data_IF_316121552328
#
_entry.id   IF_316121552328
#
_cell.length_a   1.000
_cell.length_b   1.000
_cell.length_c   1.000
_cell.angle_alpha   90.00
_cell.angle_beta   90.00
_cell.angle_gamma   90.00
#
_symmetry.space_group_name_H-M   'P 1'
#
loop_
_entity.id
_entity.type
_entity.pdbx_description
1 polymer ?
#
# COMPACT_ATOMS: atom_id res chain seq x y z
N UNK A 1 -26.33 -57.93 -33.15
CA UNK A 1 -25.95 -56.53 -33.65
C UNK A 1 -26.19 -55.45 -32.45
N UNK A 2 -27.73 -55.29 -32.26
CA UNK A 2 -28.49 -54.45 -31.45
C UNK A 2 -27.46 -54.05 -30.00
N UNK A 3 -27.02 -55.45 -29.42
CA UNK A 3 -26.79 -55.58 -28.33
C UNK A 3 -25.64 -54.70 -27.96
N UNK A 4 -24.40 -55.18 -29.15
CA UNK A 4 -23.37 -54.32 -28.76
C UNK A 4 -23.28 -52.99 -28.81
N UNK A 5 -24.22 -52.09 -30.04
CA UNK A 5 -24.84 -50.50 -29.88
C UNK A 5 -24.58 -49.95 -28.37
N UNK A 6 -25.08 -50.75 -27.70
CA UNK A 6 -25.91 -50.05 -26.65
C UNK A 6 -24.80 -50.26 -24.96
N UNK A 7 -23.96 -50.62 -25.86
CA UNK A 7 -22.90 -51.11 -24.59
C UNK A 7 -21.91 -49.75 -24.69
N UNK A 8 -21.45 -49.55 -25.88
CA UNK A 8 -20.42 -48.85 -26.43
C UNK A 8 -21.15 -47.48 -26.47
N UNK A 9 -22.52 -46.89 -26.22
CA UNK A 9 -22.99 -45.93 -26.17
C UNK A 9 -22.93 -45.47 -24.35
N UNK A 10 -22.82 -46.54 -23.98
CA UNK A 10 -23.08 -46.54 -22.47
C UNK A 10 -21.33 -45.93 -21.69
N UNK A 11 -20.86 -46.71 -22.75
CA UNK A 11 -19.21 -46.46 -22.21
C UNK A 11 -18.91 -44.93 -22.34
N UNK A 12 -19.39 -44.41 -23.63
CA UNK A 12 -19.17 -42.90 -24.24
C UNK A 12 -19.42 -42.25 -23.26
N UNK A 13 -20.47 -42.63 -22.18
CA UNK A 13 -21.07 -41.70 -21.82
C UNK A 13 -20.68 -41.41 -20.26
N UNK A 14 -19.73 -42.45 -20.17
CA UNK A 14 -19.22 -42.40 -18.74
C UNK A 14 -17.55 -42.02 -18.86
N UNK A 15 -17.36 -42.06 -20.24
CA UNK A 15 -16.12 -40.93 -20.20
C UNK A 15 -16.34 -39.42 -20.62
N UNK A 16 -16.75 -38.97 -20.35
CA UNK A 16 -17.72 -37.59 -20.72
C UNK A 16 -17.49 -36.68 -19.57
N UNK A 17 -17.26 -36.98 -18.10
CA UNK A 17 -17.14 -36.38 -16.84
C UNK A 17 -15.85 -35.94 -16.04
N UNK A 18 -14.92 -36.51 -17.00
CA UNK A 18 -13.40 -36.32 -16.49
C UNK A 18 -13.50 -34.55 -17.07
N UNK A 19 -14.30 -33.75 -15.64
CA UNK A 19 -13.94 -32.34 -15.63
C UNK A 19 -12.33 -32.24 -15.33
N UNK A 20 -11.74 -31.80 -16.88
CA UNK A 20 -10.32 -31.55 -16.99
C UNK A 20 -10.46 -30.07 -15.83
N UNK A 21 -10.31 -30.29 -14.97
CA UNK A 21 -9.89 -28.87 -13.69
C UNK A 21 -8.73 -29.73 -13.81
N UNK A 22 -7.89 -28.08 -14.54
CA UNK A 22 -6.27 -28.26 -14.77
C UNK A 22 -5.57 -28.06 -13.58
N UNK A 23 -5.62 -28.87 -13.00
CA UNK A 23 -4.55 -28.43 -11.51
C UNK A 23 -3.06 -28.15 -12.18
N UNK A 24 -3.13 -26.45 -12.18
CA UNK A 24 -2.02 -26.18 -13.00
C UNK A 24 -0.93 -26.25 -11.90
N UNK A 25 -0.87 -26.44 -10.13
CA UNK A 25 0.21 -27.09 -9.30
C UNK A 25 -0.10 -28.47 -9.59
N UNK A 26 1.30 -28.87 -8.99
CA UNK A 26 1.18 -31.23 -8.68
C UNK A 26 1.84 -31.24 -7.66
N UNK A 27 3.17 -30.30 -7.26
CA UNK A 27 3.97 -29.82 -5.88
C UNK A 27 3.23 -28.79 -5.04
N UNK A 28 3.23 -28.86 -3.87
CA UNK A 28 3.59 -28.12 -3.04
C UNK A 28 5.17 -26.89 -2.63
N UNK A 29 4.48 -26.10 -2.22
CA UNK A 29 5.85 -24.98 -2.25
C UNK A 29 5.53 -24.73 -0.85
N UNK A 30 7.41 -23.86 -0.60
CA UNK A 30 7.67 -23.29 0.89
C UNK A 30 8.22 -22.17 0.60
N UNK A 31 7.32 -21.11 0.96
CA UNK A 31 7.41 -19.56 0.91
C UNK A 31 8.00 -19.17 1.95
N UNK A 32 8.85 -17.83 1.80
CA UNK A 32 9.83 -17.03 2.96
C UNK A 32 8.69 -16.70 4.21
N UNK A 33 9.26 -17.20 5.06
CA UNK A 33 9.25 -17.73 6.27
C UNK A 33 8.75 -18.71 6.97
N UNK A 34 9.57 -19.58 6.29
CA UNK A 34 9.11 -21.06 5.96
C UNK A 34 7.37 -21.69 6.00
N UNK A 35 6.72 -20.66 5.19
CA UNK A 35 5.29 -21.42 5.34
C UNK A 35 5.31 -22.29 4.06
N UNK A 36 4.74 -23.63 4.59
CA UNK A 36 4.30 -24.56 3.49
C UNK A 36 2.91 -24.20 2.95
N UNK A 37 2.50 -24.89 1.79
CA UNK A 37 1.60 -24.29 0.89
C UNK A 37 1.39 -25.54 0.14
N UNK A 38 0.55 -26.30 0.32
CA UNK A 38 0.02 -27.34 -0.95
C UNK A 38 -0.48 -26.96 -2.20
N UNK A 39 -0.03 -27.77 -3.15
CA UNK A 39 -0.48 -27.83 -4.34
C UNK A 39 -2.15 -27.35 -4.88
N UNK A 40 -2.94 -27.90 -3.55
CA UNK A 40 -4.47 -27.33 -3.43
C UNK A 40 -5.05 -26.26 -3.01
N UNK A 41 -4.04 -25.28 -2.05
CA UNK A 41 -4.64 -24.62 -1.74
C UNK A 41 -3.52 -23.55 -2.86
N UNK A 42 -2.86 -23.91 -3.76
CA UNK A 42 -1.84 -22.69 -4.56
C UNK A 42 -3.34 -22.86 -6.06
N UNK A 43 -3.80 -24.42 -6.39
CA UNK A 43 -5.00 -24.32 -7.24
C UNK A 43 -5.66 -23.86 -7.06
N UNK A 44 -6.63 -23.46 -5.62
CA UNK A 44 -7.70 -22.37 -5.00
C UNK A 44 -7.39 -21.29 -5.26
N UNK A 45 -5.93 -20.69 -4.90
CA UNK A 45 -5.39 -19.35 -5.62
C UNK A 45 -5.52 -18.93 -6.98
N UNK A 46 -4.96 -19.91 -7.47
CA UNK A 46 -5.15 -19.40 -9.03
C UNK A 46 -6.92 -19.39 -9.26
N UNK A 47 -7.61 -20.00 -9.16
CA UNK A 47 -8.80 -19.67 -9.32
C UNK A 47 -9.52 -18.69 -8.87
N UNK A 48 -9.74 -18.44 -7.90
CA UNK A 48 -9.53 -16.70 -7.21
C UNK A 48 -8.97 -15.50 -8.25
N UNK A 49 -7.69 -15.53 -8.09
CA UNK A 49 -6.96 -14.86 -8.66
C UNK A 49 -7.54 -14.71 -10.06
N UNK A 50 -8.06 -15.59 -11.05
CA UNK A 50 -8.50 -15.64 -12.30
C UNK A 50 -10.04 -14.96 -11.84
N UNK A 51 -10.16 -15.78 -11.41
CA UNK A 51 -12.01 -14.65 -11.43
C UNK A 51 -11.99 -13.42 -11.22
N UNK A 52 -11.34 -12.62 -10.41
CA UNK A 52 -11.69 -11.96 -9.72
C UNK A 52 -10.57 -10.45 -9.39
N UNK A 53 -8.85 -11.13 -9.84
CA UNK A 53 -7.85 -10.59 -9.80
C UNK A 53 -7.27 -10.22 -11.30
N UNK A 54 -7.36 -11.15 -11.82
CA UNK A 54 -6.68 -11.02 -13.49
C UNK A 54 -7.05 -9.67 -14.43
N UNK A 55 -8.68 -9.30 -14.23
CA UNK A 55 -8.79 -8.58 -15.22
C UNK A 55 -8.10 -7.45 -14.73
N UNK A 56 -7.74 -6.93 -13.84
CA UNK A 56 -6.97 -5.63 -13.87
C UNK A 56 -5.16 -6.17 -13.56
N UNK A 57 -4.98 -7.48 -12.78
CA UNK A 57 -3.17 -7.35 -12.27
C UNK A 57 -2.54 -8.27 -13.36
N UNK A 58 -3.59 -8.64 -14.52
CA UNK A 58 -3.35 -9.20 -15.85
C UNK A 58 -2.91 -10.92 -15.42
N UNK A 59 -2.82 -11.92 -16.34
CA UNK A 59 -2.66 -13.33 -16.48
C UNK A 59 -0.93 -13.53 -15.93
N UNK A 60 -0.03 -12.92 -15.97
CA UNK A 60 1.19 -13.18 -15.90
C UNK A 60 1.59 -12.14 -14.29
N UNK A 61 0.48 -11.70 -13.67
CA UNK A 61 0.50 -10.75 -12.90
C UNK A 61 1.56 -9.66 -12.98
N UNK A 62 1.43 -9.06 -14.06
CA UNK A 62 2.65 -7.89 -14.35
C UNK A 62 2.05 -6.63 -14.25
N UNK A 63 0.37 -6.48 -13.84
CA UNK A 63 -0.55 -5.36 -13.49
C UNK A 63 -1.00 -4.55 -15.10
N UNK A 64 -0.85 -5.63 -16.05
CA UNK A 64 -1.05 -5.29 -17.23
C UNK A 64 -2.64 -6.18 -18.11
N UNK A 65 -3.54 -6.26 -17.00
CA UNK A 65 -4.80 -6.66 -17.29
C UNK A 65 -5.67 -5.96 -18.09
N UNK A 66 -6.53 -6.27 -18.71
CA UNK A 66 -7.10 -5.77 -19.77
C UNK A 66 -7.90 -4.08 -19.10
N UNK A 67 -8.72 -4.30 -18.06
CA UNK A 67 -9.36 -3.42 -16.84
C UNK A 67 -8.18 -2.00 -16.72
N UNK A 68 -7.16 -2.68 -16.61
CA UNK A 68 -5.26 -1.42 -16.44
C UNK A 68 -5.68 -0.10 -16.91
N UNK A 69 -6.38 -0.70 -18.50
CA UNK A 69 -5.84 0.22 -19.32
C UNK A 69 -6.45 1.79 -19.25
N UNK A 70 -5.91 2.91 -18.99
CA UNK A 70 -6.64 4.05 -18.52
C UNK A 70 -6.75 4.48 -16.90
N UNK A 71 -6.06 3.41 -16.51
CA UNK A 71 -6.44 3.41 -15.12
C UNK A 71 -5.37 4.57 -14.47
N UNK A 72 -5.24 5.77 -13.41
CA UNK A 72 -4.44 6.82 -12.93
C UNK A 72 -3.63 5.97 -12.28
N UNK A 73 -3.53 5.07 -11.74
CA UNK A 73 -3.07 4.39 -10.47
C UNK A 73 -2.96 3.14 -11.13
N UNK A 74 -1.82 2.25 -11.69
CA UNK A 74 -1.95 0.63 -12.03
C UNK A 74 -1.93 -0.05 -10.90
N UNK A 75 -2.37 -1.06 -11.46
CA UNK A 75 -2.62 -2.34 -10.70
C UNK A 75 -1.14 -2.66 -10.29
N UNK A 76 -0.93 -3.54 -8.88
CA UNK A 76 0.69 -3.97 -8.18
C UNK A 76 0.80 -4.81 -9.40
N UNK A 77 1.78 -4.84 -10.44
CA UNK A 77 3.12 -5.72 -10.82
C UNK A 77 3.81 -6.77 -9.85
N UNK A 78 3.14 -7.96 -9.69
CA UNK A 78 3.59 -8.92 -8.55
C UNK A 78 4.54 -9.78 -9.03
N UNK A 79 5.47 -9.51 -10.46
CA UNK A 79 6.29 -10.02 -10.80
C UNK A 79 7.76 -9.71 -10.16
N UNK A 80 7.57 -8.57 -9.63
CA UNK A 80 8.90 -7.89 -8.38
C UNK A 80 8.44 -8.39 -7.55
N UNK A 81 7.81 -8.89 -6.78
CA UNK A 81 7.39 -9.13 -5.99
C UNK A 81 7.70 -8.40 -4.36
N UNK A 82 7.44 -6.86 -4.73
CA UNK A 82 7.89 -6.09 -3.82
C UNK A 82 6.13 -5.47 -3.89
N UNK A 83 6.11 -5.60 -2.34
CA UNK A 83 4.20 -5.26 -1.93
C UNK A 83 4.86 -3.81 -1.24
N UNK A 84 4.04 -2.70 -1.44
CA UNK A 84 4.36 -1.56 -0.90
C UNK A 84 4.07 -1.21 0.48
N UNK A 85 3.16 -1.99 1.06
CA UNK A 85 2.00 -1.90 2.26
C UNK A 85 2.16 -2.96 3.34
N UNK A 86 3.42 -2.92 3.64
CA UNK A 86 3.73 -3.91 5.07
C UNK A 86 3.59 -3.37 5.97
N UNK A 87 3.88 -3.51 7.52
CA UNK A 87 4.56 -3.41 8.26
C UNK A 87 5.44 -3.63 8.88
N UNK A 88 6.18 -4.05 7.51
CA UNK A 88 8.08 -4.34 8.29
C UNK A 88 8.95 -3.27 7.38
N UNK A 89 10.41 -3.03 7.69
CA UNK A 89 10.44 -1.96 7.21
C UNK A 89 10.93 -1.42 5.89
N UNK A 90 10.71 -0.95 4.86
CA UNK A 90 10.47 -0.63 3.53
C UNK A 90 11.46 -1.50 2.75
N UNK A 91 11.23 -2.15 1.58
CA UNK A 91 12.13 -2.82 1.26
C UNK A 91 12.37 -4.73 1.61
N UNK A 92 11.56 -4.77 3.12
CA UNK A 92 11.46 -5.66 3.23
C UNK A 92 10.14 -7.11 3.28
N UNK A 93 10.19 -7.95 2.73
CA UNK A 93 8.93 -8.70 2.83
C UNK A 93 8.29 -8.71 3.98
N UNK A 94 7.06 -8.19 3.45
CA UNK A 94 5.83 -8.65 4.48
C UNK A 94 5.33 -10.06 4.64
N UNK A 95 4.64 -9.87 6.11
CA UNK A 95 4.17 -10.86 6.47
C UNK A 95 1.98 -10.96 5.75
N UNK A 96 2.13 -11.80 5.77
CA UNK A 96 0.97 -12.53 4.91
C UNK A 96 -0.53 -11.76 5.35
N UNK A 97 -0.60 -11.67 7.05
CA UNK A 97 -1.72 -10.79 7.34
C UNK A 97 -1.71 -9.43 7.01
N UNK A 98 -0.54 -8.41 6.99
CA UNK A 98 -0.59 -7.12 6.21
C UNK A 98 -1.20 -7.43 4.78
N UNK A 99 -1.14 -8.14 3.73
CA UNK A 99 -1.55 -8.63 3.08
C UNK A 99 -3.35 -8.63 2.58
N UNK A 100 -3.64 -9.70 3.68
CA UNK A 100 -4.79 -10.35 4.00
C UNK A 100 -5.96 -8.71 4.42
N UNK A 101 -5.04 -8.08 5.27
CA UNK A 101 -6.22 -6.75 5.57
C UNK A 101 -6.02 -5.46 4.19
N UNK A 102 -5.00 -5.71 3.18
CA UNK A 102 -5.19 -4.58 2.03
C UNK A 102 -6.27 -5.39 1.17
N UNK A 103 -6.21 -7.19 0.77
CA UNK A 103 -7.68 -7.29 0.12
C UNK A 103 -9.14 -6.90 0.61
N UNK A 104 -9.08 -7.35 1.94
CA UNK A 104 -9.91 -6.75 2.91
C UNK A 104 -10.71 -5.43 2.83
N UNK A 105 -9.72 -4.78 3.22
CA UNK A 105 -9.74 -3.19 3.26
C UNK A 105 -9.95 -2.07 1.73
N UNK A 106 -9.20 -3.20 1.04
CA UNK A 106 -9.23 -2.08 -0.31
C UNK A 106 -8.26 -1.25 -0.40
N UNK A 107 -7.88 -0.45 -1.26
CA UNK A 107 -6.86 0.77 -1.13
C UNK A 107 -7.60 2.28 -1.93
N UNK A 108 -7.98 3.04 -0.72
CA UNK A 108 -8.40 4.13 -1.09
C UNK A 108 -8.19 4.82 -1.96
N UNK A 109 -9.29 5.35 -2.66
CA UNK A 109 -8.69 6.11 -4.01
C UNK A 109 -8.05 5.45 -5.51
N UNK A 110 -8.50 3.94 -5.24
CA UNK A 110 -7.72 3.38 -6.40
C UNK A 110 -9.16 2.12 -6.72
N UNK A 111 -9.11 1.60 -8.44
CA UNK A 111 -10.25 0.67 -8.04
C UNK A 111 -9.79 -0.57 -7.42
N UNK A 112 -8.17 -0.81 -6.55
CA UNK A 112 -8.80 -2.04 -5.89
C UNK A 112 -9.78 -1.73 -4.13
N UNK A 113 -11.24 -2.56 -4.40
CA UNK A 113 -11.97 -1.99 -3.84
C UNK A 113 -11.37 -3.05 -2.58
N UNK A 114 -12.81 -3.25 -1.38
CA UNK A 114 -12.50 -4.18 -0.48
C UNK A 114 -13.31 -5.36 -1.14
N UNK A 115 -12.21 -6.36 -0.56
CA UNK A 115 -12.93 -7.69 -1.19
C UNK A 115 -14.19 -8.71 0.29
N UNK A 116 -14.98 -9.19 -0.07
CA UNK A 116 -15.29 -9.89 0.94
C UNK A 116 -14.94 -11.54 0.80
N UNK A 117 -13.50 -11.78 1.28
CA UNK A 117 -12.79 -13.39 1.14
C UNK A 117 -13.31 -14.11 2.00
N UNK A 118 -14.20 -15.40 2.00
CA UNK A 118 -14.45 -16.09 2.73
C UNK A 118 -12.90 -17.33 3.64
N UNK A 119 -13.59 -17.57 4.61
CA UNK A 119 -12.55 -18.33 5.08
C UNK A 119 -11.06 -19.32 3.95
N UNK A 120 -9.73 -18.91 4.51
CA UNK A 120 -8.96 -19.33 3.72
C UNK A 120 -8.82 -18.93 2.09
N UNK A 121 -9.73 -18.08 1.66
CA UNK A 121 -9.99 -17.73 0.37
C UNK A 121 -8.16 -16.43 0.65
N UNK A 122 -8.30 -15.92 1.32
CA UNK A 122 -7.55 -14.51 1.22
C UNK A 122 -5.81 -15.52 1.39
N UNK A 123 -5.98 -16.55 2.26
CA UNK A 123 -4.37 -17.29 2.01
C UNK A 123 -4.11 -17.87 0.66
N UNK A 124 -5.30 -18.35 0.24
CA UNK A 124 -5.06 -19.03 -0.79
C UNK A 124 -4.45 -18.15 -2.15
N UNK A 125 -5.27 -16.56 -2.19
CA UNK A 125 -5.02 -16.29 -3.28
C UNK A 125 -3.80 -15.28 -3.04
N UNK A 126 -3.32 -15.42 -1.43
CA UNK A 126 -1.72 -14.40 -1.50
C UNK A 126 -0.77 -15.52 -2.06
N UNK A 127 -0.92 -16.65 -1.51
CA UNK A 127 0.38 -17.43 -1.78
C UNK A 127 0.34 -18.03 -2.96
N UNK A 128 -0.95 -17.67 -3.91
CA UNK A 128 -0.96 -17.96 -5.46
C UNK A 128 -0.43 -17.09 -6.23
N UNK A 129 -0.65 -15.57 -5.80
CA UNK A 129 0.13 -14.28 -6.03
C UNK A 129 1.36 -14.11 -5.91
N UNK A 130 2.51 -14.92 -4.69
CA UNK A 130 4.05 -14.79 -4.31
C UNK A 130 4.33 -16.06 -5.49
N UNK A 131 3.93 -16.63 -6.38
CA UNK A 131 4.24 -17.11 -7.36
C UNK A 131 4.80 -16.75 -8.42
N UNK A 132 4.59 -15.38 -8.67
CA UNK A 132 5.11 -14.68 -10.07
C UNK A 132 5.92 -14.08 -9.99
N UNK A 133 6.71 -14.27 -8.44
CA UNK A 133 8.12 -13.88 -7.65
C UNK A 133 9.19 -14.84 -7.05
N UNK A 134 9.20 -15.89 -7.76
CA UNK A 134 9.44 -17.31 -7.11
C UNK A 134 11.07 -16.88 -6.46
N UNK A 135 11.84 -16.19 -7.43
CA UNK A 135 13.08 -15.80 -6.51
C UNK A 135 13.23 -14.74 -5.34
N UNK A 136 11.99 -14.55 -5.03
CA UNK A 136 11.68 -13.52 -4.48
C UNK A 136 10.91 -13.82 -2.46
N UNK A 137 9.97 -15.24 -3.22
CA UNK A 137 9.30 -15.63 -2.08
C UNK A 137 9.33 -16.99 -2.17
N UNK A 138 10.00 -17.87 -3.20
CA UNK A 138 9.71 -19.14 -2.71
C UNK A 138 11.09 -20.00 -2.48
N UNK A 139 11.15 -20.15 -1.03
CA UNK A 139 12.22 -21.16 -0.54
C UNK A 139 12.52 -20.93 1.22
N UNK A 140 12.96 -22.11 1.98
CA UNK A 140 12.64 -22.42 3.25
C UNK A 140 13.61 -21.51 3.70
N UNK A 141 14.26 -20.89 3.30
CA UNK A 141 15.76 -20.13 3.93
C UNK A 141 15.43 -18.28 4.10
N UNK A 142 14.37 -17.73 3.04
CA UNK A 142 13.80 -16.66 2.75
C UNK A 142 13.19 -16.25 3.86
N UNK A 143 13.86 -15.08 4.73
CA UNK A 143 13.25 -14.59 5.49
C UNK A 143 12.06 -13.41 5.61
N UNK A 144 10.97 -13.17 5.92
CA UNK A 144 10.20 -12.11 6.43
C UNK A 144 11.10 -10.89 7.44
N UNK A 145 10.32 -9.47 6.83
CA UNK A 145 11.12 -8.44 7.87
C UNK A 145 10.71 -8.61 8.64
N UNK A 146 11.46 -7.89 9.51
CA UNK A 146 11.20 -7.73 10.88
C UNK A 146 9.81 -6.45 11.16
N UNK A 147 8.68 -7.45 12.19
CA UNK A 147 7.91 -6.79 12.56
C UNK A 147 8.03 -5.30 12.84
N UNK A 148 7.42 -4.29 12.56
CA UNK A 148 7.36 -2.89 12.75
C UNK A 148 6.68 -2.64 13.92
N UNK A 149 7.24 -2.42 15.36
CA UNK A 149 7.11 -2.10 16.65
C UNK A 149 6.64 -0.56 16.55
N UNK A 150 5.31 -0.05 17.67
CA UNK A 150 5.79 1.51 17.87
C UNK A 150 5.11 1.06 19.37
N UNK A 151 6.14 1.82 20.28
CA UNK A 151 5.55 2.44 21.69
C UNK A 151 3.96 2.90 21.36
N UNK A 152 2.88 2.17 22.94
CA UNK A 152 1.34 3.03 22.95
C UNK A 152 1.34 4.00 22.75
N UNK A 153 0.86 4.71 21.98
CA UNK A 153 0.07 6.40 21.78
C UNK A 153 0.19 6.92 22.82
N UNK A 154 1.09 8.08 22.79
CA UNK A 154 1.19 8.70 24.09
C UNK A 154 0.19 9.56 24.47
N UNK A 155 0.19 10.12 23.44
CA UNK A 155 -1.61 11.26 23.49
C UNK A 155 -2.27 10.87 23.74
N UNK A 156 -2.99 9.98 22.63
CA UNK A 156 -4.34 9.88 22.53
C UNK A 156 -5.09 10.66 22.58
N UNK A 157 -6.59 10.55 22.75
CA UNK A 157 -7.75 11.76 22.07
C UNK A 157 -7.38 12.95 23.07
N UNK A 158 -6.78 12.62 24.19
CA UNK A 158 -6.94 13.54 25.57
C UNK A 158 -5.83 14.63 24.97
N UNK A 159 -4.88 14.80 24.21
CA UNK A 159 -3.56 15.01 24.10
C UNK A 159 -3.27 15.63 22.60
N UNK A 160 -4.96 15.00 21.60
CA UNK A 160 -4.37 15.70 20.31
C UNK A 160 -3.38 16.76 19.88
N UNK A 161 -4.79 17.85 20.41
CA UNK A 161 -4.32 19.06 19.68
C UNK A 161 -2.89 19.51 20.15
N UNK A 162 -1.85 18.56 21.45
CA UNK A 162 -0.72 18.54 21.60
C UNK A 162 0.10 17.97 20.55
N UNK A 163 -0.19 16.97 19.96
CA UNK A 163 0.08 16.27 19.01
C UNK A 163 0.09 16.89 17.82
N UNK A 164 -0.87 17.29 17.01
CA UNK A 164 -0.91 17.67 15.77
C UNK A 164 -0.15 18.92 15.66
N UNK A 165 0.21 19.89 17.47
CA UNK A 165 1.21 21.16 17.48
C UNK A 165 2.33 20.73 16.88
N UNK A 166 3.05 19.54 17.56
CA UNK A 166 4.23 18.67 17.70
C UNK A 166 4.17 18.30 16.41
N UNK A 167 3.32 17.48 15.37
CA UNK A 167 3.90 16.42 14.12
C UNK A 167 3.98 17.77 13.10
N UNK A 168 3.33 18.97 13.34
CA UNK A 168 3.32 20.05 12.51
C UNK A 168 4.54 20.72 12.63
N UNK A 169 5.47 20.61 13.58
CA UNK A 169 6.80 21.14 13.83
C UNK A 169 7.55 20.18 13.12
N UNK A 170 7.76 18.96 13.44
CA UNK A 170 8.25 17.59 12.81
C UNK A 170 8.37 17.15 11.67
N UNK A 171 7.38 17.56 11.41
CA UNK A 171 6.62 16.89 9.91
C UNK A 171 7.66 18.18 8.83
N UNK A 172 7.72 19.90 9.10
CA UNK A 172 7.95 20.81 8.64
C UNK A 172 9.19 20.95 8.70
N UNK A 173 9.90 20.82 9.70
CA UNK A 173 11.30 20.69 10.22
C UNK A 173 12.30 19.51 10.46
N UNK A 174 12.59 18.62 11.38
CA UNK A 174 13.40 17.53 11.83
C UNK A 174 12.80 16.26 10.89
N UNK A 175 11.95 16.24 9.98
CA UNK A 175 11.56 15.22 9.01
C UNK A 175 11.52 15.61 8.07
N UNK A 176 11.63 17.01 7.85
CA UNK A 176 11.56 17.35 6.27
C UNK A 176 10.64 17.15 5.17
N UNK A 177 9.14 16.88 5.43
CA UNK A 177 8.46 16.00 4.37
C UNK A 177 7.88 16.60 3.25
N UNK A 178 8.03 17.83 3.60
CA UNK A 178 8.08 19.00 2.53
C UNK A 178 8.43 18.70 1.19
N UNK A 179 9.42 18.16 1.83
CA UNK A 179 10.86 17.47 0.46
C UNK A 179 10.16 17.10 -0.70
N UNK A 180 9.46 16.10 -0.26
CA UNK A 180 8.60 15.03 -1.05
C UNK A 180 6.53 15.85 -0.87
N UNK A 181 6.21 15.57 -0.69
CA UNK A 181 4.73 16.09 -0.11
C UNK A 181 4.93 17.25 -0.20
N UNK A 182 3.96 18.21 -0.22
CA UNK A 182 3.68 19.55 0.13
C UNK A 182 3.79 20.29 1.47
N UNK A 183 4.06 21.40 1.69
CA UNK A 183 3.94 22.31 3.12
C UNK A 183 2.33 22.20 3.41
N UNK A 184 2.54 22.53 4.35
CA UNK A 184 1.16 23.05 4.97
C UNK A 184 1.17 24.33 5.87
N UNK A 185 1.84 24.97 5.84
CA UNK A 185 2.36 26.49 6.50
C UNK A 185 2.99 27.38 5.35
N UNK A 186 2.54 28.36 6.04
CA UNK A 186 3.49 29.67 5.25
C UNK A 186 4.98 30.10 5.45
N UNK A 187 5.13 30.40 4.48
CA UNK A 187 6.96 31.08 4.35
C UNK A 187 7.02 31.59 6.14
N UNK A 188 6.07 32.54 6.29
CA UNK A 188 7.30 33.07 8.01
C UNK A 188 7.13 31.62 9.08
N UNK A 189 6.39 30.39 8.99
CA UNK A 189 6.48 29.72 10.04
C UNK A 189 7.47 28.52 9.17
N UNK A 190 7.18 28.29 8.15
CA UNK A 190 8.12 27.25 7.55
C UNK A 190 9.57 27.14 7.85
N UNK A 191 10.03 29.23 7.12
CA UNK A 191 11.57 29.36 7.45
C UNK A 191 11.77 29.35 9.14
N UNK A 192 10.97 29.47 9.98
CA UNK A 192 11.47 29.16 11.62
C UNK A 192 11.46 27.50 11.68
N UNK A 193 10.86 26.82 11.17
CA UNK A 193 11.60 25.00 11.03
C UNK A 193 12.36 24.67 10.69
N UNK A 194 13.16 25.40 9.62
CA UNK A 194 14.10 25.01 8.68
C UNK A 194 15.39 25.81 8.79
N UNK A 195 15.17 26.52 9.89
CA UNK A 195 16.17 27.99 10.30
C UNK A 195 16.84 28.21 8.93
N UNK A 196 15.48 28.79 8.12
CA UNK A 196 15.67 29.50 6.58
C UNK A 196 14.74 30.95 6.42
N UNK A 197 16.02 31.64 5.78
CA UNK A 197 15.46 33.06 5.24
C UNK A 197 13.51 32.60 4.72
N UNK A 198 12.78 33.26 5.21
CA UNK A 198 11.02 32.58 4.22
C UNK A 198 11.86 33.06 3.21
N UNK A 199 12.41 34.42 2.57
CA UNK A 199 12.20 34.87 1.15
C UNK A 199 13.01 33.90 0.52
N UNK A 200 14.07 33.05 0.84
CA UNK A 200 15.04 32.11 0.29
C UNK A 200 14.39 30.93 0.00
N UNK A 201 13.59 30.37 0.60
CA UNK A 201 12.68 28.83 0.59
C UNK A 201 11.95 28.77 -0.61
N UNK A 202 12.22 27.87 -1.73
CA UNK A 202 11.70 27.90 -3.25
C UNK A 202 10.20 27.55 -2.89
N UNK A 203 9.39 28.33 -3.19
CA UNK A 203 8.20 27.71 -3.48
C UNK A 203 7.50 25.89 -4.63
N UNK A 204 8.63 25.69 -4.67
CA UNK A 204 8.34 24.17 -5.00
C UNK A 204 7.86 23.35 -3.60
N UNK A 205 8.59 23.55 -2.47
CA UNK A 205 7.48 22.94 -1.19
C UNK A 205 6.32 23.01 -1.02
N UNK A 206 5.23 23.34 -1.89
CA UNK A 206 4.14 23.47 -1.81
C UNK A 206 3.55 22.69 -2.94
N UNK A 207 4.65 21.70 -3.51
CA UNK A 207 4.21 21.18 -5.16
C UNK A 207 4.46 19.41 -4.41
N UNK A 208 3.92 18.62 -4.68
CA UNK A 208 4.27 17.41 -4.82
C UNK A 208 5.15 17.09 -5.70
N UNK A 209 6.08 16.24 -5.10
CA UNK A 209 7.03 16.09 -5.78
C UNK A 209 7.11 14.84 -6.89
N UNK A 210 7.16 14.31 -8.16
CA UNK A 210 7.33 13.02 -8.55
C UNK A 210 8.80 12.37 -8.26
N UNK A 211 7.93 11.23 -7.40
CA UNK A 211 9.50 10.05 -6.90
C UNK A 211 9.62 9.06 -7.84
N UNK A 212 11.20 8.51 -8.03
CA UNK A 212 11.06 7.13 -8.89
C UNK A 212 10.32 6.15 -7.92
N UNK A 213 10.22 5.22 -8.28
CA UNK A 213 10.13 3.71 -7.88
C UNK A 213 10.74 2.68 -8.40
N UNK A 214 10.76 1.44 -8.00
CA UNK A 214 11.47 0.22 -8.77
C UNK A 214 10.65 -0.41 -9.95
N UNK A 215 9.47 0.28 -10.01
CA UNK A 215 9.19 -0.35 -11.13
C UNK A 215 8.87 0.60 -12.55
N UNK A 216 10.11 1.94 -12.25
CA UNK A 216 10.51 2.17 -13.62
C UNK A 216 9.52 3.22 -13.88
N UNK A 217 8.76 3.97 -12.96
CA UNK A 217 7.45 4.78 -13.31
C UNK A 217 7.78 5.97 -12.45
N UNK A 218 7.37 7.10 -11.93
CA UNK A 218 7.22 8.02 -11.18
C UNK A 218 5.99 8.05 -10.73
N UNK A 219 5.80 8.16 -9.06
CA UNK A 219 4.76 8.37 -8.53
C UNK A 219 4.58 9.52 -7.83
N UNK A 220 3.71 9.95 -7.83
CA UNK A 220 3.27 11.28 -7.00
C UNK A 220 2.41 11.19 -5.34
N UNK A 221 3.16 11.39 -4.38
CA UNK A 221 3.08 11.20 -2.80
C UNK A 221 1.42 11.89 -2.54
N UNK A 222 1.08 11.42 -1.68
CA UNK A 222 -0.73 12.29 -1.92
C UNK A 222 -0.66 13.70 -1.44
N UNK A 223 -1.10 14.73 -1.86
CA UNK A 223 -1.33 15.89 -0.95
C UNK A 223 -2.50 15.51 0.09
N UNK A 224 -2.37 15.63 1.45
CA UNK A 224 -2.76 15.30 2.71
C UNK A 224 -4.32 15.98 2.65
N UNK A 225 -4.82 17.06 1.75
CA UNK A 225 -5.80 17.96 2.19
C UNK A 225 -6.65 17.59 0.79
N UNK A 226 -6.15 16.79 -0.12
CA UNK A 226 -6.94 16.36 -1.44
C UNK A 226 -6.95 14.59 -1.42
N UNK A 227 -5.75 14.04 -1.26
CA UNK A 227 -5.94 12.97 -1.11
C UNK A 227 -5.90 12.03 -0.62
N UNK A 228 -6.49 10.87 -0.97
CA UNK A 228 -7.02 9.86 0.75
C UNK A 228 -5.20 8.95 0.72
N UNK A 229 -5.27 8.58 2.16
CA UNK A 229 -4.28 8.21 2.07
C UNK A 229 -4.46 6.51 1.75
N UNK A 230 -3.80 6.11 1.21
CA UNK A 230 -4.06 4.82 0.27
C UNK A 230 -4.41 3.63 1.31
N UNK A 231 -3.53 2.79 2.34
CA UNK A 231 -3.95 2.00 2.65
C UNK A 231 -3.89 1.89 4.66
N UNK A 232 -4.17 3.68 4.71
CA UNK A 232 -4.37 3.97 5.79
C UNK A 232 -5.30 4.96 6.45
N UNK A 233 -6.42 4.79 7.30
CA UNK A 233 -7.71 5.45 7.55
C UNK A 233 -7.60 6.16 9.63
N UNK A 234 -6.80 5.42 10.14
CA UNK A 234 -6.63 5.51 11.81
C UNK A 234 -5.27 6.42 11.50
N UNK A 235 -5.41 7.21 13.04
CA UNK A 235 -4.01 7.87 13.05
C UNK A 235 -2.77 6.45 13.59
N UNK A 236 -3.43 5.25 13.89
CA UNK A 236 -2.60 4.30 14.33
C UNK A 236 -2.03 3.67 12.86
N UNK A 237 -2.66 3.61 11.92
CA UNK A 237 -2.38 2.93 10.98
C UNK A 237 -1.46 3.94 9.86
N UNK A 238 -1.54 5.44 10.26
CA UNK A 238 -0.56 6.12 9.42
C UNK A 238 0.21 6.45 10.26
N UNK A 239 0.25 5.92 11.50
CA UNK A 239 1.56 5.72 12.74
C UNK A 239 3.04 4.51 11.71
N UNK A 240 1.61 3.17 11.82
CA UNK A 240 2.16 2.27 10.95
C UNK A 240 3.18 2.81 9.50
N UNK A 241 2.42 3.02 8.87
CA UNK A 241 2.83 3.53 7.93
C UNK A 241 4.18 4.33 7.54
N UNK A 242 4.00 5.79 8.72
CA UNK A 242 5.52 6.58 8.42
C UNK A 242 6.07 5.30 9.12
N UNK A 243 6.38 4.59 10.12
CA UNK A 243 7.05 3.74 10.60
C UNK A 243 8.03 3.06 9.78
N UNK A 244 6.91 1.99 9.07
CA UNK A 244 7.39 0.85 8.37
C UNK A 244 7.95 1.50 6.58
N UNK A 245 7.33 2.77 6.26
CA UNK A 245 7.78 3.38 4.50
C UNK A 245 6.55 2.62 3.69
N UNK A 246 6.92 2.86 2.61
CA UNK A 246 6.37 2.34 1.47
C UNK A 246 7.25 1.30 0.61
N UNK A 247 7.05 0.38 0.65
CA UNK A 247 8.22 -0.63 -0.26
C UNK A 247 8.01 -0.42 -1.72
N UNK A 248 8.94 -0.47 -2.45
CA UNK A 248 9.12 0.12 -4.01
C UNK A 248 9.09 1.40 -3.83
N UNK A 249 9.26 2.44 -3.37
CA UNK A 249 9.04 3.90 -3.40
C UNK A 249 9.83 4.67 -2.39
N UNK A 250 10.44 5.96 -2.99
CA UNK A 250 11.29 6.96 -2.14
C UNK A 250 10.32 7.02 -0.81
N UNK A 251 9.70 7.00 -0.33
CA UNK A 251 8.64 6.58 0.94
C UNK A 251 10.04 5.83 2.07
N UNK A 252 11.09 6.04 2.45
CA UNK A 252 11.77 5.27 3.47
C UNK A 252 10.88 4.70 4.83
N UNK A 253 10.98 3.79 5.29
CA UNK A 253 11.03 3.92 6.81
C UNK A 253 11.30 4.85 7.54
N UNK A 254 11.08 5.55 8.50
CA UNK A 254 10.91 6.57 9.42
C UNK A 254 11.63 5.84 11.11
N UNK A 255 10.92 5.09 11.47
CA UNK A 255 11.01 4.70 12.63
C UNK A 255 12.69 4.37 13.23
N UNK A 256 13.56 4.55 12.33
CA UNK A 256 14.93 4.19 12.52
C UNK A 256 15.31 5.88 12.48
N UNK A 257 14.79 6.77 11.67
CA UNK A 257 15.10 8.30 11.61
C UNK A 257 14.88 9.34 13.01
N UNK A 258 13.46 9.16 13.74
CA UNK A 258 12.50 9.95 13.93
C UNK A 258 12.10 8.93 15.30
N UNK A 259 11.90 9.46 16.60
CA UNK A 259 11.25 8.40 17.92
C UNK A 259 10.09 8.38 17.44
N UNK A 260 9.14 6.89 17.95
CA UNK A 260 8.00 6.24 17.96
C UNK A 260 6.95 7.89 18.34
N UNK A 261 7.82 8.87 19.29
CA UNK A 261 6.92 9.58 19.83
C UNK A 261 6.29 10.66 19.22
N UNK A 262 7.52 10.91 18.47
CA UNK A 262 7.36 11.78 16.64
C UNK A 262 6.76 11.61 15.98
N UNK A 263 6.76 9.57 15.47
CA UNK A 263 5.91 9.31 14.98
C UNK A 263 4.49 9.33 14.82
N UNK A 264 3.80 9.41 16.26
CA UNK A 264 2.49 9.04 16.57
C UNK A 264 2.37 11.12 16.38
N UNK A 265 3.10 12.03 16.77
CA UNK A 265 3.01 13.69 16.86
C UNK A 265 2.48 13.90 15.15
N UNK A 266 3.23 12.88 14.46
CA UNK A 266 3.06 13.48 12.51
C UNK A 266 2.02 12.75 12.37
N UNK A 267 1.58 11.67 12.94
CA UNK A 267 0.59 10.94 12.20
C UNK A 267 -0.79 11.42 12.96
N UNK A 268 -1.36 12.09 14.23
CA UNK A 268 -2.57 12.95 14.44
C UNK A 268 -2.33 13.96 13.02
N UNK A 269 -0.97 15.14 13.22
CA UNK A 269 -0.76 16.03 12.40
C UNK A 269 -1.27 15.66 10.81
N UNK A 270 -0.68 14.72 10.28
CA UNK A 270 -1.69 13.78 8.96
C UNK A 270 -2.80 13.94 9.11
N UNK A 271 -3.45 13.15 9.81
CA UNK A 271 -4.64 12.90 10.17
C UNK A 271 -6.02 14.13 10.37
N UNK A 272 -5.32 15.43 10.96
CA UNK A 272 -5.75 16.14 11.03
C UNK A 272 -6.00 17.32 9.42
N UNK A 273 -4.98 17.06 8.36
CA UNK A 273 -4.86 17.48 7.19
C UNK A 273 -6.06 16.90 6.39
N UNK A 274 -6.01 15.31 6.49
CA UNK A 274 -7.07 14.26 5.76
C UNK A 274 -8.62 14.76 6.30
N UNK A 275 -8.68 15.04 7.40
CA UNK A 275 -10.11 15.12 7.53
C UNK A 275 -10.56 16.38 7.03
N UNK A 276 -9.61 17.64 7.07
CA UNK A 276 -9.83 18.64 6.48
C UNK A 276 -10.43 18.46 4.90
N UNK A 277 -10.13 17.22 3.99
CA UNK A 277 -10.75 17.43 2.94
C UNK A 277 -12.39 17.76 2.41
N UNK A 278 -12.36 18.45 1.77
CA UNK A 278 -13.80 19.51 1.13
C UNK A 278 -14.48 20.12 2.44
N UNK A 279 -13.56 20.46 3.39
CA UNK A 279 -13.98 21.08 4.09
C UNK A 279 -13.77 22.78 4.08
N UNK A 280 -14.38 23.60 4.80
CA UNK A 280 -14.06 25.20 4.48
C UNK A 280 -12.82 25.27 5.37
N UNK A 281 -11.87 24.96 6.44
CA UNK A 281 -11.25 24.83 7.04
C UNK A 281 -9.92 24.75 6.39
N UNK A 282 -9.94 23.56 5.12
CA UNK A 282 -9.04 23.74 3.84
C UNK A 282 -9.15 25.00 3.27
N UNK A 283 -10.09 25.36 2.84
CA UNK A 283 -9.90 26.74 2.41
C UNK A 283 -9.16 27.39 2.67
N UNK A 284 -9.14 27.60 4.43
CA UNK A 284 -8.78 29.17 4.98
C UNK A 284 -7.74 28.76 5.09
N UNK A 285 -7.03 27.54 5.30
CA UNK A 285 -5.91 26.78 5.60
C UNK A 285 -4.51 27.28 4.21
N UNK A 286 -5.50 27.28 2.99
CA UNK A 286 -5.32 27.14 1.51
C UNK A 286 -4.99 28.74 1.63
N UNK A 287 -5.91 30.03 1.92
CA UNK A 287 -6.04 31.10 1.80
C UNK A 287 -4.70 32.32 2.69
N UNK A 288 -4.84 31.35 4.15
CA UNK A 288 -3.73 31.95 4.77
C UNK A 288 -2.48 31.55 4.25
N UNK A 289 -1.75 30.61 3.67
CA UNK A 289 -0.57 30.38 3.10
C UNK A 289 -0.35 30.75 2.59
N UNK A 290 -1.49 31.48 1.06
CA UNK A 290 -1.35 32.37 0.38
C UNK A 290 -0.86 33.27 0.57
N UNK A 291 -1.83 34.34 1.46
CA UNK A 291 -1.65 35.37 2.29
C UNK A 291 -0.08 35.55 2.75
N UNK A 292 0.22 34.87 3.24
CA UNK A 292 1.44 34.62 4.17
C UNK A 292 2.40 34.90 3.62
N UNK A 293 2.63 33.85 2.02
CA UNK A 293 3.27 33.73 1.12
C UNK A 293 3.62 35.16 0.47
N UNK A 294 2.29 35.56 -0.15
CA UNK A 294 2.45 37.04 -0.66
C UNK A 294 3.31 37.91 -0.14
N UNK A 295 3.45 38.31 1.09
CA UNK A 295 4.20 39.28 2.10
C UNK A 295 5.90 39.21 1.86
N UNK A 296 6.30 38.07 0.57
CA UNK A 296 7.51 37.50 0.65
C UNK A 296 7.96 37.97 -1.45
N UNK A 297 6.72 37.73 -1.54
CA UNK A 297 6.78 38.27 -3.14
C UNK A 297 6.10 37.10 -3.79
N UNK A 298 5.65 36.08 -3.67
CA UNK A 298 5.60 34.78 -3.59
C UNK A 298 4.01 34.01 -3.78
#
# INVERSE_FOLDING_TARGET
MKKMAKLILTLFILGAFTSCSENHFREDKIFAGGKYVTAKTLNKGKLIYTEYCMPCHGVDGDGKGVASKGMKVPPRDFTTGIFKFGVVSSGELPHDEHIFDLLKNGLSGTAMLPWDLKEGQAEAVVQYIKTFAPKIWEGKELKLGDKVELVKDPYGLAHMTAAISKGKEIYHGEANCQSCHRAYVGLPELGKYQEENPSEIDMEVYTQKPQETEWGFQNIPPDFTWDLIRSAKTVKEIAYRIAAGVGGTSMPAWKETITDDQIWAVSYYVKSLVDMKDTQARKDLMAKIKMQNKKYGK
#
